data_IF_198260156746
#
_entry.id   IF_198260156746
#
_cell.length_a   1.000
_cell.length_b   1.000
_cell.length_c   1.000
_cell.angle_alpha   90.00
_cell.angle_beta   90.00
_cell.angle_gamma   90.00
#
_symmetry.space_group_name_H-M   'P 1'
#
loop_
_entity.id
_entity.type
_entity.pdbx_description
1 polymer ?
#
# COMPACT_ATOMS: atom_id res chain seq x y z
N UNK A 1 -27.76 5.66 26.98
CA UNK A 1 -26.98 5.72 26.16
C UNK A 1 -26.08 4.65 26.23
N UNK A 2 -25.80 3.38 26.25
CA UNK A 2 -24.88 2.83 25.87
C UNK A 2 -24.05 2.64 24.83
N UNK A 3 -23.24 2.21 24.38
CA UNK A 3 -22.04 1.96 24.03
C UNK A 3 -22.42 0.72 23.23
N UNK A 4 -22.90 -0.05 22.20
CA UNK A 4 -22.89 -0.98 21.63
C UNK A 4 -21.63 -1.56 21.26
N UNK A 5 -20.93 -2.67 22.41
CA UNK A 5 -19.58 -3.14 22.34
C UNK A 5 -18.79 -3.78 21.07
N UNK A 6 -19.74 -3.99 20.23
CA UNK A 6 -19.71 -4.78 18.84
C UNK A 6 -19.17 -3.55 17.96
N UNK A 7 -19.73 -2.58 17.95
CA UNK A 7 -19.36 -1.77 17.22
C UNK A 7 -17.78 -0.48 17.15
N UNK A 8 -17.13 -0.79 18.85
CA UNK A 8 -15.72 -0.15 18.88
C UNK A 8 -15.10 -1.51 18.32
N UNK A 9 -15.51 -2.60 18.13
CA UNK A 9 -14.67 -3.51 18.27
C UNK A 9 -14.51 -3.79 16.49
N UNK A 10 -15.21 -3.70 15.69
CA UNK A 10 -15.81 -3.56 14.43
C UNK A 10 -14.19 -2.74 14.14
N UNK A 11 -14.83 -1.24 14.53
CA UNK A 11 -13.68 -0.18 14.23
C UNK A 11 -12.39 -0.61 14.49
N UNK A 12 -12.17 -1.13 15.42
CA UNK A 12 -10.65 -1.07 15.86
C UNK A 12 -9.91 -2.00 14.62
N UNK A 13 -10.54 -3.41 14.50
CA UNK A 13 -10.18 -4.37 13.48
C UNK A 13 -10.44 -3.83 11.87
N UNK A 14 -11.27 -3.13 11.63
CA UNK A 14 -10.83 -1.87 10.40
C UNK A 14 -9.81 -1.66 10.46
N UNK A 15 -9.47 -0.74 11.21
CA UNK A 15 -8.33 0.21 11.27
C UNK A 15 -7.58 -0.78 11.70
N UNK A 16 -6.85 -1.71 12.43
CA UNK A 16 -5.94 -2.31 12.14
C UNK A 16 -5.95 -2.63 10.96
N UNK A 17 -7.00 -3.80 10.20
CA UNK A 17 -7.36 -4.24 8.83
C UNK A 17 -6.41 -3.24 7.61
N UNK A 18 -6.92 -2.09 7.69
CA UNK A 18 -6.21 -0.63 6.59
C UNK A 18 -4.77 -0.63 7.14
N UNK A 19 -4.19 -0.75 8.14
CA UNK A 19 -2.63 -0.24 8.46
C UNK A 19 -1.63 -1.51 8.01
N UNK A 20 -2.38 -2.84 7.90
CA UNK A 20 -1.82 -4.29 7.54
C UNK A 20 -1.57 -4.08 6.30
N UNK A 21 -2.83 -3.53 5.41
CA UNK A 21 -2.95 -3.51 4.18
C UNK A 21 -1.97 -2.55 3.31
N UNK A 22 -1.83 -1.37 4.11
CA UNK A 22 -0.87 0.13 3.60
C UNK A 22 0.81 -1.05 3.97
N UNK A 23 0.87 -1.35 4.79
CA UNK A 23 2.26 -2.04 5.30
C UNK A 23 2.16 -3.39 3.98
N UNK A 24 1.60 -3.75 4.08
CA UNK A 24 1.98 -5.14 3.11
C UNK A 24 2.08 -4.56 1.88
N UNK A 25 1.05 -3.64 1.13
CA UNK A 25 1.37 -2.57 -0.22
C UNK A 25 2.82 -1.80 -0.29
N UNK A 26 3.25 -1.59 1.06
CA UNK A 26 4.45 -0.78 0.95
C UNK A 26 5.52 -1.46 0.55
N UNK A 27 5.73 -2.92 1.34
CA UNK A 27 6.71 -4.12 1.26
C UNK A 27 6.44 -4.47 0.19
N UNK A 28 5.51 -4.96 -0.68
CA UNK A 28 5.26 -5.31 -1.90
C UNK A 28 6.12 -4.47 -3.06
N UNK A 29 5.34 -2.85 -3.10
CA UNK A 29 6.05 -1.95 -3.82
C UNK A 29 7.85 -1.83 -3.68
N UNK A 30 8.65 -2.01 -2.59
CA UNK A 30 10.08 -2.41 -2.00
C UNK A 30 10.09 -3.80 -2.79
N UNK A 31 9.78 -4.70 -2.94
CA UNK A 31 10.36 -6.05 -3.32
C UNK A 31 10.11 -5.38 -4.56
N UNK A 32 9.07 -5.06 -5.35
CA UNK A 32 9.15 -4.69 -6.94
C UNK A 32 9.99 -3.97 -7.34
N UNK A 33 10.32 -3.07 -6.40
CA UNK A 33 11.13 -1.95 -6.83
C UNK A 33 12.90 -2.74 -6.57
N UNK A 34 13.06 -3.80 -5.89
CA UNK A 34 14.34 -4.68 -5.77
C UNK A 34 14.34 -5.20 -6.61
N UNK A 35 13.45 -6.11 -7.60
CA UNK A 35 12.84 -7.19 -8.68
C UNK A 35 13.94 -6.15 -10.07
N UNK A 36 13.05 -5.00 -10.52
CA UNK A 36 12.11 -4.81 -11.50
C UNK A 36 13.51 -3.96 -12.26
N UNK A 37 14.40 -4.40 -13.58
CA UNK A 37 15.19 -3.68 -14.35
C UNK A 37 14.31 -3.41 -15.87
N UNK A 38 12.67 -2.92 -15.61
CA UNK A 38 12.14 -2.59 -16.65
C UNK A 38 12.54 -1.09 -16.97
N UNK A 39 13.09 -0.85 -17.78
CA UNK A 39 13.20 0.86 -17.73
C UNK A 39 14.36 1.74 -17.97
N UNK A 40 14.57 2.96 -18.48
CA UNK A 40 15.46 3.55 -17.41
C UNK A 40 15.33 4.18 -16.06
N UNK A 41 16.66 3.75 -15.86
CA UNK A 41 16.75 4.13 -14.39
C UNK A 41 16.61 6.07 -14.36
N UNK A 42 16.02 5.73 -13.48
CA UNK A 42 14.88 7.02 -13.24
C UNK A 42 16.35 7.63 -11.83
N UNK A 43 16.37 6.95 -10.48
CA UNK A 43 17.56 7.43 -9.90
C UNK A 43 18.26 6.17 -9.52
N UNK A 44 19.55 6.77 -9.34
CA UNK A 44 20.68 6.14 -8.94
C UNK A 44 20.46 6.27 -7.48
N UNK A 45 19.80 5.50 -6.66
CA UNK A 45 19.90 5.55 -4.87
C UNK A 45 21.50 4.80 -4.59
N UNK A 46 22.37 3.92 -5.08
CA UNK A 46 23.33 3.34 -4.84
C UNK A 46 24.39 3.37 -5.84
N UNK A 47 25.31 2.53 -6.40
CA UNK A 47 26.56 2.37 -7.18
C UNK A 47 26.69 1.65 -7.52
N UNK A 48 25.20 0.73 -7.07
CA UNK A 48 25.32 -0.65 -7.78
C UNK A 48 23.28 -0.84 -7.84
N UNK A 49 22.23 -0.04 -7.49
CA UNK A 49 21.07 -0.01 -7.31
C UNK A 49 20.22 1.01 -8.10
N UNK A 50 19.69 1.19 -9.42
CA UNK A 50 18.18 2.38 -9.53
C UNK A 50 17.42 1.89 -8.90
N UNK A 51 16.51 2.95 -8.71
CA UNK A 51 14.73 2.84 -9.32
C UNK A 51 14.61 3.03 -10.76
N UNK A 52 13.94 2.04 -11.32
CA UNK A 52 13.89 2.05 -12.15
C UNK A 52 12.70 2.52 -12.79
N UNK A 53 11.85 3.44 -14.02
CA UNK A 53 10.92 3.56 -14.20
C UNK A 53 9.68 2.57 -14.15
N UNK A 54 9.75 1.24 -14.25
CA UNK A 54 9.14 0.23 -14.07
C UNK A 54 8.54 0.03 -12.31
N UNK A 55 9.20 0.64 -11.70
CA UNK A 55 9.14 0.36 -9.97
C UNK A 55 8.51 1.73 -9.90
N UNK A 56 8.28 2.92 -10.27
CA UNK A 56 7.46 3.74 -9.71
C UNK A 56 6.26 3.19 -10.12
N UNK A 57 6.07 2.66 -11.55
CA UNK A 57 4.71 1.86 -12.02
C UNK A 57 4.74 1.23 -11.11
N UNK A 58 4.68 0.45 -10.97
CA UNK A 58 4.61 -0.87 -9.94
C UNK A 58 3.91 -0.21 -8.85
N UNK A 59 5.01 0.74 -8.38
CA UNK A 59 4.31 1.50 -6.77
C UNK A 59 2.83 1.96 -6.77
N UNK A 60 3.06 2.65 -7.72
CA UNK A 60 1.48 3.87 -8.27
C UNK A 60 0.51 2.19 -8.49
N UNK A 61 0.50 1.66 -9.01
CA UNK A 61 -0.25 0.49 -9.07
C UNK A 61 -0.75 -0.40 -7.92
N UNK A 62 -0.12 -0.37 -6.87
CA UNK A 62 0.20 -1.01 -5.49
C UNK A 62 -0.80 0.00 -4.73
N UNK A 63 -0.31 1.12 -5.15
CA UNK A 63 -0.66 2.09 -4.14
C UNK A 63 -2.60 2.93 -4.76
N UNK A 64 -2.53 2.60 -5.90
CA UNK A 64 -3.87 2.94 -6.41
C UNK A 64 -4.75 1.55 -5.89
N UNK A 65 -4.61 0.35 -6.06
CA UNK A 65 -5.33 -0.70 -5.28
C UNK A 65 -5.74 -0.67 -4.14
N UNK A 66 -4.72 -0.32 -2.90
CA UNK A 66 -5.17 -0.09 -1.49
C UNK A 66 -5.86 1.19 -1.64
N UNK A 67 -5.78 2.33 -2.09
CA UNK A 67 -6.19 3.53 -1.91
C UNK A 67 -8.34 2.76 -2.24
N UNK A 68 -8.33 2.50 -3.30
CA UNK A 68 -9.44 2.11 -4.34
C UNK A 68 -9.83 1.12 -2.65
N UNK A 69 -9.23 0.07 -2.21
CA UNK A 69 -10.00 -0.90 -1.30
C UNK A 69 -10.12 -0.11 -0.03
N UNK A 70 -9.37 1.10 0.60
CA UNK A 70 -9.89 2.01 1.70
C UNK A 70 -10.84 2.56 0.97
N UNK A 71 -11.26 3.50 0.13
CA UNK A 71 -12.24 3.83 -0.78
C UNK A 71 -13.42 3.34 -0.19
N UNK A 72 -13.81 2.31 -1.08
CA UNK A 72 -14.96 1.22 -0.73
C UNK A 72 -15.39 0.84 0.23
N UNK A 73 -13.68 0.52 1.47
CA UNK A 73 -14.70 0.63 2.97
C UNK A 73 -15.12 1.30 3.64
N UNK A 74 -14.20 2.90 3.15
CA UNK A 74 -15.09 4.07 4.02
C UNK A 74 -16.21 4.56 3.12
N UNK A 75 -16.45 4.16 1.99
CA UNK A 75 -18.23 4.55 1.17
C UNK A 75 -19.22 3.63 1.65
N UNK A 76 -18.94 2.08 2.24
CA UNK A 76 -19.75 1.20 3.06
C UNK A 76 -20.54 2.13 4.44
N UNK A 77 -20.37 3.08 4.48
CA UNK A 77 -20.97 3.65 5.70
C UNK A 77 -22.05 4.45 5.08
#
# INVERSE_FOLDING_TARGET
>A
MAEEPGEVLSGRNRRTFLVAAWVGATLLGLALAATTRIGPVLFVLSRNHGVHLGDLVAFAVVYAVVLVITLRNTRAR
#
